data_IF_879593788269
#
_entry.id   IF_879593788269
#
_cell.length_a   1.000
_cell.length_b   1.000
_cell.length_c   1.000
_cell.angle_alpha   90.00
_cell.angle_beta   90.00
_cell.angle_gamma   90.00
#
_symmetry.space_group_name_H-M   'P 1'
#
loop_
_entity.id
_entity.type
_entity.pdbx_description
1 polymer ?
#
# COMPACT_ATOMS: atom_id res chain seq x y z
N UNK A 1 -20.82 -6.60 21.15
CA UNK A 1 -20.35 -6.61 20.01
C UNK A 1 -18.84 -6.05 20.27
N UNK A 2 -18.17 -6.97 19.77
CA UNK A 2 -16.56 -6.22 20.26
C UNK A 2 -16.29 -5.34 18.85
N UNK A 3 -15.99 -4.29 18.35
CA UNK A 3 -15.94 -3.50 17.16
C UNK A 3 -13.92 -4.18 16.46
N UNK A 4 -14.32 -5.86 16.36
CA UNK A 4 -13.45 -5.59 15.78
C UNK A 4 -12.62 -4.97 14.17
N UNK A 5 -11.72 -4.89 14.41
CA UNK A 5 -10.76 -4.14 12.85
C UNK A 5 -11.09 -5.07 11.88
N UNK A 6 -11.18 -4.87 10.65
CA UNK A 6 -10.89 -5.35 9.26
C UNK A 6 -9.45 -4.80 8.62
N UNK A 7 -9.03 -6.19 8.35
CA UNK A 7 -7.93 -5.80 7.40
C UNK A 7 -8.02 -5.88 6.15
N UNK A 8 -7.43 -4.91 5.32
CA UNK A 8 -7.48 -5.31 3.70
C UNK A 8 -6.31 -4.84 3.14
N UNK A 9 -6.01 -5.45 2.17
CA UNK A 9 -5.47 -5.35 1.07
C UNK A 9 -5.54 -4.36 0.12
N UNK A 10 -5.27 -3.19 0.15
CA UNK A 10 -5.45 -1.79 -0.79
C UNK A 10 -4.81 -1.82 -2.21
N UNK A 11 -5.67 -2.00 -3.10
CA UNK A 11 -5.05 -1.85 -4.90
C UNK A 11 -4.80 0.04 -4.77
N UNK A 12 -3.66 0.41 -5.70
CA UNK A 12 -4.04 1.88 -5.44
C UNK A 12 -3.50 1.81 -7.04
N UNK A 13 -4.05 2.98 -8.00
CA UNK A 13 -3.29 3.26 -9.04
C UNK A 13 -2.34 3.98 -9.27
N UNK A 14 -1.21 3.48 -10.06
CA UNK A 14 0.24 4.25 -10.01
C UNK A 14 0.82 4.84 -11.38
N UNK A 15 -0.36 5.74 -11.61
CA UNK A 15 -0.36 6.68 -12.68
C UNK A 15 -0.10 5.60 -14.04
N UNK A 16 1.22 6.56 -14.84
CA UNK A 16 1.61 5.40 -16.09
C UNK A 16 1.70 4.21 -16.23
N UNK A 17 2.72 3.73 -15.06
CA UNK A 17 2.84 2.55 -14.87
C UNK A 17 1.70 1.08 -14.79
N UNK A 18 0.33 2.03 -14.54
CA UNK A 18 -0.48 0.98 -14.31
C UNK A 18 -1.33 0.96 -15.93
N UNK A 19 -0.88 1.71 -16.82
CA UNK A 19 -1.49 2.01 -18.12
C UNK A 19 -0.77 1.05 -19.10
N UNK A 20 -1.38 0.35 -20.12
CA UNK A 20 -0.64 0.60 -21.89
C UNK A 20 0.45 -0.87 -21.83
N UNK A 21 1.40 -0.71 -22.54
CA UNK A 21 2.67 -1.58 -21.82
C UNK A 21 3.14 -1.54 -21.12
N UNK A 22 3.12 -0.88 -20.23
CA UNK A 22 3.82 -0.69 -18.46
C UNK A 22 3.16 -1.52 -17.85
N UNK A 23 1.82 -1.55 -17.88
CA UNK A 23 0.86 -2.62 -17.12
C UNK A 23 0.98 -3.81 -17.55
N UNK A 24 1.63 -4.70 -19.07
CA UNK A 24 1.17 -5.64 -19.77
C UNK A 24 2.63 -5.75 -19.26
N UNK A 25 3.95 -5.32 -18.73
CA UNK A 25 4.91 -5.60 -18.37
C UNK A 25 5.44 -5.71 -17.13
N UNK A 26 4.89 -4.83 -16.54
CA UNK A 26 4.59 -5.01 -14.77
C UNK A 26 4.16 -6.03 -14.46
N UNK A 27 2.54 -6.56 -14.58
CA UNK A 27 1.76 -6.81 -14.10
C UNK A 27 1.57 -6.63 -13.03
N UNK A 28 1.67 -7.66 -11.59
CA UNK A 28 1.22 -7.23 -10.55
C UNK A 28 1.60 -5.59 -9.56
N UNK A 29 3.13 -5.84 -10.43
CA UNK A 29 3.67 -4.48 -10.16
C UNK A 29 3.37 -3.20 -10.87
N UNK A 30 2.48 -3.18 -11.63
CA UNK A 30 1.79 -2.40 -12.27
C UNK A 30 1.19 -1.35 -11.64
N UNK A 31 0.20 -1.98 -10.18
CA UNK A 31 -0.36 -1.09 -9.06
C UNK A 31 0.78 -1.65 -7.95
N UNK A 32 0.32 0.12 -7.21
CA UNK A 32 0.88 -0.45 -5.86
C UNK A 32 -0.10 -0.48 -4.67
N UNK A 33 0.34 -1.01 -3.78
CA UNK A 33 -0.37 -2.63 -2.65
C UNK A 33 -0.08 -2.05 -1.43
N UNK A 34 -1.06 -2.16 -0.39
CA UNK A 34 -1.01 -1.50 0.46
C UNK A 34 -1.78 -2.37 1.56
N UNK A 35 -1.33 -2.14 2.92
CA UNK A 35 -2.41 -2.80 4.03
C UNK A 35 -3.47 -1.39 4.45
N UNK A 36 -4.73 -1.91 4.89
CA UNK A 36 -6.12 -0.71 5.52
C UNK A 36 -6.23 -1.81 6.50
N UNK A 37 -6.17 -1.21 7.61
CA UNK A 37 -6.87 -1.32 8.83
C UNK A 37 -7.85 -0.40 9.24
N UNK A 38 -9.25 -1.06 8.93
CA UNK A 38 -10.49 0.08 9.70
C UNK A 38 -11.42 -0.40 10.68
N UNK A 39 -11.74 0.13 11.46
CA UNK A 39 -12.36 -0.09 12.54
C UNK A 39 -14.17 -0.56 11.74
N UNK A 40 -15.43 -1.67 12.21
CA UNK A 40 -16.13 -2.18 11.36
C UNK A 40 -17.04 -0.88 11.48
N UNK A 41 -17.52 -0.30 12.75
CA UNK A 41 -17.88 1.02 12.92
C UNK A 41 -16.97 2.36 13.19
N UNK A 42 -16.93 3.01 11.73
CA UNK A 42 -16.43 4.06 11.61
C UNK A 42 -17.31 5.16 12.59
N UNK A 43 -16.53 6.10 13.68
CA UNK A 43 -16.75 7.19 14.33
C UNK A 43 -15.65 7.94 14.56
N UNK A 44 -14.70 7.67 14.67
CA UNK A 44 -13.25 8.64 14.42
C UNK A 44 -12.21 8.44 13.43
N UNK A 45 -11.39 9.14 12.79
CA UNK A 45 -10.61 8.36 11.74
C UNK A 45 -9.52 8.08 12.17
N UNK A 46 -9.81 6.34 12.92
CA UNK A 46 -8.93 5.68 13.36
C UNK A 46 -8.38 4.65 12.21
N UNK A 47 -8.71 4.51 11.66
CA UNK A 47 -7.93 3.62 10.12
C UNK A 47 -6.77 4.29 10.25
N UNK A 48 -5.93 3.21 9.87
CA UNK A 48 -4.37 2.22 9.75
C UNK A 48 -3.96 2.54 8.40
N UNK A 49 -3.21 3.09 7.65
CA UNK A 49 -2.86 2.82 6.30
C UNK A 49 -1.12 2.32 6.34
N UNK A 50 -1.03 1.23 5.20
CA UNK A 50 0.40 1.21 5.16
C UNK A 50 0.54 1.21 3.88
N UNK A 51 1.64 1.49 3.07
CA UNK A 51 2.09 1.38 1.97
C UNK A 51 3.18 -0.24 2.13
N UNK A 52 2.98 -1.03 0.93
CA UNK A 52 3.99 -1.75 1.05
C UNK A 52 4.84 -2.05 -0.38
N UNK A 53 6.38 -1.75 0.24
CA UNK A 53 7.30 -0.93 -1.30
C UNK A 53 8.36 -2.44 -1.04
N UNK A 54 9.12 -3.10 -2.27
CA UNK A 54 10.25 -3.63 -2.50
C UNK A 54 11.76 -2.31 -3.07
N UNK A 55 10.74 -1.52 -3.69
CA UNK A 55 11.45 -0.28 -4.45
C UNK A 55 12.81 -0.18 -3.66
N UNK A 56 13.72 0.19 -4.60
CA UNK A 56 15.26 0.80 -4.15
C UNK A 56 14.73 1.92 -3.82
N UNK A 57 15.46 2.49 -2.26
CA UNK A 57 15.36 3.49 -1.57
C UNK A 57 16.95 4.27 -1.61
N UNK A 58 16.57 5.53 -3.09
CA UNK A 58 18.11 6.07 -2.62
C UNK A 58 18.47 6.83 -1.83
N UNK A 59 19.86 7.13 -1.45
CA UNK A 59 20.15 7.74 -0.31
C UNK A 59 20.44 9.45 -0.92
N UNK A 60 19.74 10.37 -0.05
CA UNK A 60 18.91 11.52 -1.00
C UNK A 60 20.81 12.46 -1.23
N UNK A 61 21.93 11.90 -0.16
CA UNK A 61 22.98 12.77 -0.69
C UNK A 61 24.02 12.07 -1.30
N UNK A 62 24.33 10.84 -1.21
CA UNK A 62 25.04 9.76 -2.12
C UNK A 62 24.36 9.04 -2.89
N UNK A 63 22.98 8.97 -3.11
CA UNK A 63 22.18 8.32 -3.94
C UNK A 63 22.70 6.64 -4.14
N UNK A 64 23.61 5.98 -3.15
CA UNK A 64 22.92 4.83 -3.09
C UNK A 64 22.00 4.05 -2.43
N UNK A 65 21.48 2.94 -3.45
CA UNK A 65 20.93 2.39 -2.83
C UNK A 65 20.66 1.67 -1.47
N UNK A 66 19.65 2.25 -0.58
CA UNK A 66 19.98 1.71 1.09
C UNK A 66 19.10 0.48 0.80
N UNK A 67 18.20 0.21 -0.08
CA UNK A 67 17.20 -1.15 -0.16
C UNK A 67 18.01 -2.16 -1.32
N UNK A 68 19.38 -2.39 -1.30
CA UNK A 68 19.87 -3.14 -2.56
C UNK A 68 19.17 -4.80 -2.77
N UNK A 69 18.56 -5.54 -1.71
CA UNK A 69 18.06 -6.56 -1.85
C UNK A 69 16.82 -6.87 -1.70
N UNK A 70 15.86 -5.82 -2.04
CA UNK A 70 14.43 -5.63 -2.53
C UNK A 70 13.72 -6.58 -0.96
N UNK A 71 14.18 -5.54 -0.03
CA UNK A 71 13.50 -6.32 1.00
C UNK A 71 12.02 -5.66 1.06
N UNK A 72 11.08 -6.11 1.60
CA UNK A 72 9.90 -5.71 1.45
C UNK A 72 9.60 -4.41 2.76
N UNK A 73 9.41 -3.81 2.87
CA UNK A 73 9.20 -2.11 3.74
C UNK A 73 7.71 -1.67 3.82
N UNK A 74 7.54 -1.59 5.29
CA UNK A 74 6.34 -1.57 5.57
C UNK A 74 6.34 0.45 5.74
N UNK A 75 5.64 1.37 5.35
CA UNK A 75 5.56 2.72 5.62
C UNK A 75 4.33 3.43 6.45
N UNK A 76 3.90 3.38 7.58
CA UNK A 76 2.75 3.91 8.39
C UNK A 76 2.48 4.76 8.00
N UNK A 77 1.07 5.66 7.87
CA UNK A 77 0.80 6.64 7.46
C UNK A 77 0.85 6.97 5.80
N UNK A 78 1.03 6.64 4.71
CA UNK A 78 1.11 6.83 3.72
C UNK A 78 0.16 8.29 3.18
N UNK A 79 0.47 9.14 2.62
CA UNK A 79 -0.63 10.63 2.12
C UNK A 79 -1.24 9.40 1.39
N UNK A 80 -3.05 10.17 1.91
CA UNK A 80 -4.27 9.59 1.68
C UNK A 80 -4.25 10.26 0.07
N UNK A 81 -4.09 8.95 -0.77
CA UNK A 81 -4.05 9.27 -2.39
C UNK A 81 -5.53 9.11 -2.99
N UNK A 82 -5.79 9.80 -4.05
CA UNK A 82 -7.06 9.56 -4.56
C UNK A 82 -6.81 8.01 -5.64
N UNK A 83 -5.80 7.58 -5.42
CA UNK A 83 -5.73 6.56 -6.61
C UNK A 83 -6.06 4.87 -6.09
N UNK A 84 -7.13 4.68 -5.03
CA UNK A 84 -7.78 3.57 -4.35
C UNK A 84 -8.36 3.34 -5.36
N UNK A 85 -8.20 2.32 -6.20
CA UNK A 85 -9.29 1.22 -6.91
C UNK A 85 -9.49 0.22 -6.20
N UNK A 86 -9.49 -0.69 -5.15
CA UNK A 86 -10.33 -1.39 -4.65
C UNK A 86 -9.15 -2.03 -2.96
N UNK A 87 -10.38 -2.42 -2.30
CA UNK A 87 -9.78 -3.34 -0.90
C UNK A 87 -10.53 -4.52 -0.65
N UNK A 88 -9.85 -5.25 -0.60
CA UNK A 88 -9.78 -7.16 -0.57
C UNK A 88 -9.89 -7.45 1.50
N UNK A 89 -10.65 -7.30 1.25
CA UNK A 89 -10.95 -8.11 3.10
C UNK A 89 -10.35 -8.96 3.01
N UNK A 90 -9.33 -9.20 4.21
CA UNK A 90 -8.58 -10.25 4.28
C UNK A 90 -8.45 -11.25 5.33
N UNK A 91 -9.01 -10.73 6.48
CA UNK A 91 -8.95 -10.89 8.39
C UNK A 91 -9.98 -9.91 8.78
N UNK A 92 -10.35 -10.25 9.96
CA UNK A 92 -11.08 -9.64 11.03
C UNK A 92 -9.90 -9.53 12.12
N UNK A 93 -9.12 -8.45 12.84
CA UNK A 93 -8.74 -8.41 13.64
C UNK A 93 -9.19 -7.76 14.76
N UNK A 94 -9.06 -8.63 16.33
CA UNK A 94 -9.62 -8.33 17.55
C UNK A 94 -10.53 -9.43 18.00
#
# INVERSE_FOLDING_TARGET
MSNKRRVFVSIHYRGALSLGENRQRLGYAAYHWGIVISPKVYKEPDCYAFDVSDAARPDPETRIDLNPNHEWIFRSNPTISGSLLGLIMVSEWG
#
